data_IF_806043793748
#
_entry.id   IF_806043793748
#
_cell.length_a   1.000
_cell.length_b   1.000
_cell.length_c   1.000
_cell.angle_alpha   90.00
_cell.angle_beta   90.00
_cell.angle_gamma   90.00
#
_symmetry.space_group_name_H-M   'P 1'
#
loop_
_entity.id
_entity.type
_entity.pdbx_description
1 polymer ?
#
# COMPACT_ATOMS: atom_id res chain seq x y z
N UNK A 1 0.86 61.39 -47.98
CA UNK A 1 -0.35 61.29 -47.43
C UNK A 1 -1.11 60.21 -47.62
N UNK A 2 -1.58 59.16 -47.17
CA UNK A 2 -2.77 58.16 -47.25
C UNK A 2 -3.30 57.25 -45.83
N UNK A 3 -4.81 57.81 -45.72
CA UNK A 3 -5.00 57.21 -44.41
C UNK A 3 -5.26 55.98 -44.12
N UNK A 4 -5.50 55.56 -42.84
CA UNK A 4 -6.47 54.67 -42.96
C UNK A 4 -7.54 54.76 -41.97
N UNK A 5 -8.42 54.37 -42.35
CA UNK A 5 -10.00 54.42 -41.72
C UNK A 5 -10.07 54.37 -40.44
N UNK A 6 -11.28 54.73 -39.59
CA UNK A 6 -11.97 54.81 -38.53
C UNK A 6 -12.57 53.75 -38.50
N UNK A 7 -12.55 51.99 -38.02
CA UNK A 7 -13.75 51.52 -37.79
C UNK A 7 -15.05 51.64 -36.87
N UNK A 8 -16.26 51.94 -37.48
CA UNK A 8 -17.35 51.71 -36.57
C UNK A 8 -17.37 50.68 -35.98
N UNK A 9 -17.70 50.84 -34.70
CA UNK A 9 -18.09 49.42 -33.85
C UNK A 9 -17.74 49.17 -32.41
N UNK A 10 -16.64 49.60 -31.64
CA UNK A 10 -15.79 49.26 -30.84
C UNK A 10 -16.51 49.96 -29.54
N UNK A 11 -17.39 51.36 -30.01
CA UNK A 11 -18.00 51.97 -28.42
C UNK A 11 -19.51 51.44 -28.57
N UNK A 12 -20.18 50.44 -29.01
CA UNK A 12 -21.13 49.71 -28.45
C UNK A 12 -21.07 48.39 -27.75
N UNK A 13 -20.25 47.62 -27.24
CA UNK A 13 -19.74 46.59 -27.25
C UNK A 13 -19.44 47.01 -25.59
N UNK A 14 -18.73 48.22 -25.30
CA UNK A 14 -18.50 48.56 -24.00
C UNK A 14 -19.38 49.58 -23.23
N UNK A 15 -20.78 49.90 -23.90
CA UNK A 15 -22.17 50.38 -23.42
C UNK A 15 -22.78 49.29 -22.87
N UNK A 16 -23.00 48.07 -23.88
CA UNK A 16 -23.06 46.71 -22.78
C UNK A 16 -22.94 46.56 -21.60
N UNK A 17 -21.57 45.94 -21.57
CA UNK A 17 -20.40 45.62 -20.38
C UNK A 17 -21.22 46.37 -18.95
N UNK A 18 -21.15 47.44 -19.25
CA UNK A 18 -21.31 48.69 -17.78
C UNK A 18 -22.87 48.31 -17.40
N UNK A 19 -23.58 48.28 -18.61
CA UNK A 19 -25.34 48.05 -18.13
C UNK A 19 -25.50 46.96 -17.33
N UNK A 20 -24.37 46.10 -17.74
CA UNK A 20 -24.95 44.68 -17.00
C UNK A 20 -24.56 44.59 -15.72
N UNK A 21 -23.46 45.57 -15.37
CA UNK A 21 -22.20 45.83 -13.84
C UNK A 21 -23.62 46.99 -13.19
N UNK A 22 -24.23 47.77 -13.91
CA UNK A 22 -24.96 48.74 -13.07
C UNK A 22 -26.15 48.19 -12.96
N UNK A 23 -26.92 47.41 -13.33
CA UNK A 23 -28.76 46.53 -13.24
C UNK A 23 -28.15 45.49 -12.38
N UNK A 24 -27.10 44.79 -11.76
CA UNK A 24 -27.34 44.61 -10.30
C UNK A 24 -28.13 43.04 -10.01
N UNK A 25 -27.60 41.97 -11.09
CA UNK A 25 -27.99 40.98 -10.75
C UNK A 25 -26.38 40.27 -10.66
N UNK A 26 -26.29 40.11 -9.37
CA UNK A 26 -25.23 39.94 -8.79
C UNK A 26 -24.56 40.21 -8.08
N UNK A 27 -25.01 41.41 -7.15
CA UNK A 27 -24.86 42.05 -5.53
C UNK A 27 -24.81 40.24 -4.81
N UNK A 28 -23.67 40.38 -3.92
CA UNK A 28 -23.56 40.02 -2.57
C UNK A 28 -21.93 40.47 -2.46
N UNK A 29 -21.56 41.96 -1.76
CA UNK A 29 -20.54 42.87 -1.46
C UNK A 29 -19.45 41.62 -0.39
N UNK A 30 -18.46 41.90 -0.78
CA UNK A 30 -17.54 41.88 0.52
C UNK A 30 -17.85 42.12 1.57
N UNK A 31 -18.00 40.91 2.18
CA UNK A 31 -18.15 41.28 4.40
C UNK A 31 -17.62 39.69 4.75
N UNK A 32 -16.15 39.65 4.91
CA UNK A 32 -15.65 38.79 5.89
C UNK A 32 -13.90 39.10 5.31
N UNK A 33 -13.15 39.99 5.65
CA UNK A 33 -11.59 40.44 5.52
C UNK A 33 -11.03 39.85 6.93
N UNK A 34 -11.56 38.49 7.48
CA UNK A 34 -10.98 37.50 8.50
C UNK A 34 -10.77 36.63 8.35
N UNK A 35 -9.95 35.61 8.44
CA UNK A 35 -9.04 34.58 8.77
C UNK A 35 -9.43 32.95 8.16
N UNK A 36 -9.11 33.44 6.76
CA UNK A 36 -9.20 32.01 6.36
C UNK A 36 -7.45 32.24 5.06
N UNK A 37 -6.79 32.79 5.66
CA UNK A 37 -5.37 32.10 4.97
C UNK A 37 -5.34 30.56 5.57
N UNK A 38 -6.22 29.79 4.84
CA UNK A 38 -5.97 28.28 4.86
C UNK A 38 -4.47 28.25 4.25
N UNK A 39 -3.17 28.25 4.84
CA UNK A 39 -1.89 27.25 4.96
C UNK A 39 -2.67 25.47 5.18
N UNK A 40 -3.04 25.28 3.98
CA UNK A 40 -3.31 23.74 4.01
C UNK A 40 -1.84 23.21 4.24
N UNK A 41 -1.39 23.30 5.29
CA UNK A 41 -0.15 22.70 5.98
C UNK A 41 -0.55 20.98 6.15
N UNK A 42 -0.60 20.80 4.69
CA UNK A 42 -0.02 19.18 4.68
C UNK A 42 1.10 18.63 4.81
N UNK A 43 1.04 18.42 6.34
CA UNK A 43 1.78 17.44 6.91
C UNK A 43 1.61 16.21 6.10
N UNK A 44 2.34 16.21 4.75
CA UNK A 44 2.66 14.82 4.31
C UNK A 44 4.15 14.53 5.31
N UNK A 45 3.19 13.30 5.95
CA UNK A 45 3.99 12.58 6.90
C UNK A 45 4.73 11.76 5.12
N UNK A 46 5.88 11.96 5.29
CA UNK A 46 6.24 10.92 4.54
C UNK A 46 7.19 10.25 5.85
N UNK A 47 6.26 8.97 5.66
CA UNK A 47 6.90 7.84 6.74
C UNK A 47 7.82 7.53 5.62
N UNK A 48 9.13 7.66 6.64
CA UNK A 48 10.44 8.08 5.94
C UNK A 48 11.60 6.46 5.07
N UNK A 49 10.62 5.74 4.90
CA UNK A 49 11.04 4.44 4.18
C UNK A 49 10.99 5.38 2.80
N UNK A 50 11.88 5.29 1.82
CA UNK A 50 12.12 4.99 0.27
C UNK A 50 12.16 3.51 0.50
N UNK A 51 10.80 3.26 -1.18
CA UNK A 51 10.90 1.52 -0.99
C UNK A 51 11.88 1.14 -1.17
N UNK A 52 12.31 -0.02 -0.18
CA UNK A 52 13.73 -0.88 -0.49
C UNK A 52 13.73 -1.66 -1.77
N UNK A 53 15.39 -2.48 -2.02
CA UNK A 53 15.10 -3.13 -3.26
C UNK A 53 13.52 -4.21 -3.36
N UNK A 54 13.22 -4.15 -4.50
CA UNK A 54 11.96 -5.36 -4.08
C UNK A 54 12.36 -6.64 -4.16
N UNK A 55 11.52 -7.67 -3.12
CA UNK A 55 11.53 -9.07 -3.44
C UNK A 55 11.64 -9.70 -4.45
N UNK A 56 12.15 -10.35 -4.96
CA UNK A 56 12.32 -10.89 -6.40
C UNK A 56 11.23 -11.98 -6.60
N UNK A 57 10.79 -12.89 -5.83
CA UNK A 57 9.54 -14.07 -5.81
C UNK A 57 9.12 -14.26 -4.36
N UNK A 58 8.15 -14.59 -4.53
CA UNK A 58 7.27 -15.01 -3.08
C UNK A 58 6.34 -16.30 -3.48
N UNK A 59 6.79 -17.77 -3.30
CA UNK A 59 6.11 -18.58 -3.64
C UNK A 59 5.72 -19.68 -2.83
N UNK A 60 5.13 -20.47 -2.50
CA UNK A 60 4.41 -21.53 -1.81
C UNK A 60 4.50 -22.52 -2.23
N UNK A 61 4.87 -23.86 -1.52
CA UNK A 61 5.01 -25.11 -1.78
C UNK A 61 4.06 -25.62 -0.65
N UNK A 62 3.24 -26.66 -0.69
CA UNK A 62 2.73 -27.87 0.34
C UNK A 62 3.48 -28.74 0.64
N UNK A 63 3.46 -29.65 1.32
CA UNK A 63 3.69 -30.78 1.49
C UNK A 63 3.12 -31.61 2.78
N UNK A 64 3.51 -33.12 3.12
CA UNK A 64 2.66 -33.53 3.97
C UNK A 64 0.76 -33.93 4.22
N UNK A 65 0.10 -33.96 2.88
CA UNK A 65 -1.00 -33.75 2.80
C UNK A 65 -1.38 -32.73 2.94
N UNK A 66 -0.63 -31.26 2.68
CA UNK A 66 -1.28 -29.88 2.92
C UNK A 66 -1.21 -29.92 4.65
N UNK A 67 -0.45 -30.43 5.47
CA UNK A 67 -0.40 -30.37 6.70
C UNK A 67 1.00 -29.28 7.14
N UNK A 68 1.83 -28.89 6.00
CA UNK A 68 2.87 -27.82 5.72
C UNK A 68 2.57 -27.19 4.73
N UNK A 69 2.51 -25.93 4.77
CA UNK A 69 3.05 -24.73 3.45
C UNK A 69 4.55 -24.06 3.73
N UNK A 70 5.03 -24.31 2.85
CA UNK A 70 6.74 -23.56 2.74
C UNK A 70 6.32 -22.66 1.95
N UNK A 71 6.55 -21.72 2.42
CA UNK A 71 7.06 -20.22 1.75
C UNK A 71 8.71 -20.08 1.31
N UNK A 72 8.90 -19.77 -0.25
CA UNK A 72 10.07 -19.73 -0.49
C UNK A 72 10.18 -18.54 -0.85
N UNK A 73 10.77 -17.70 0.04
CA UNK A 73 11.11 -15.79 -0.58
C UNK A 73 12.52 -15.81 -1.06
N UNK A 74 12.70 -15.22 -2.32
CA UNK A 74 14.02 -14.63 -3.14
C UNK A 74 14.18 -13.35 -3.02
N UNK A 75 15.36 -13.03 -2.31
CA UNK A 75 15.62 -11.28 -2.23
C UNK A 75 16.45 -11.02 -3.53
N UNK A 76 16.23 -10.23 -4.28
CA UNK A 76 16.91 -9.36 -5.38
C UNK A 76 18.23 -8.51 -4.65
N UNK A 77 18.76 -8.35 -3.36
CA UNK A 77 18.86 -7.55 -3.15
C UNK A 77 19.43 -8.55 -1.19
N UNK A 78 20.64 -8.53 -0.33
CA UNK A 78 20.38 -9.37 0.58
C UNK A 78 19.81 -8.22 1.49
N UNK A 79 18.48 -8.62 2.38
CA UNK A 79 17.95 -7.91 3.33
C UNK A 79 18.48 -8.15 4.82
N UNK A 80 19.03 -6.98 5.36
CA UNK A 80 19.44 -7.03 7.17
C UNK A 80 18.34 -8.18 7.43
N UNK A 81 17.26 -7.80 7.54
CA UNK A 81 16.46 -8.95 8.37
C UNK A 81 14.93 -9.20 7.14
N UNK A 82 14.78 -10.48 7.24
CA UNK A 82 12.79 -10.96 6.91
C UNK A 82 12.40 -11.20 8.09
N UNK A 83 10.80 -10.53 8.14
CA UNK A 83 9.81 -10.95 8.72
C UNK A 83 8.85 -11.40 8.15
N UNK A 84 8.21 -11.99 8.90
CA UNK A 84 6.00 -12.28 8.05
C UNK A 84 5.29 -11.95 9.04
N UNK A 85 3.88 -11.63 8.82
CA UNK A 85 2.76 -11.59 9.50
C UNK A 85 2.04 -11.59 8.63
N UNK A 86 0.99 -12.55 9.19
CA UNK A 86 -0.34 -12.60 9.08
C UNK A 86 -1.23 -11.23 9.12
N UNK A 87 -2.14 -11.04 7.98
CA UNK A 87 -3.53 -10.49 7.92
C UNK A 87 -4.51 -10.62 9.01
N UNK A 88 -4.76 -10.29 10.10
CA UNK A 88 -5.73 -10.19 10.91
C UNK A 88 -7.33 -10.35 9.68
N UNK A 89 -8.51 -10.27 10.91
CA UNK A 89 -9.68 -10.34 10.15
C UNK A 89 -10.08 -8.43 10.44
N UNK A 90 -9.33 -7.89 11.43
CA UNK A 90 -9.32 -6.93 11.48
C UNK A 90 -8.74 -5.32 10.30
N UNK A 91 -8.15 -6.41 9.30
CA UNK A 91 -7.27 -5.36 8.51
C UNK A 91 -5.64 -5.31 8.75
N UNK A 92 -5.62 -5.31 9.67
CA UNK A 92 -4.28 -4.96 10.43
C UNK A 92 -3.59 -6.41 10.25
N UNK A 93 -2.01 -6.26 10.41
CA UNK A 93 -1.01 -7.24 10.68
C UNK A 93 -0.98 -7.21 11.74
N UNK A 94 -1.12 -8.49 12.27
CA UNK A 94 -0.96 -8.93 13.84
C UNK A 94 0.92 -9.32 13.56
N UNK A 95 1.20 -10.25 14.85
CA UNK A 95 2.85 -10.36 15.46
C UNK A 95 3.71 -10.92 14.06
N UNK A 96 4.39 -10.05 14.18
CA UNK A 96 5.76 -10.21 13.41
C UNK A 96 6.38 -11.56 13.87
N UNK A 97 6.87 -12.01 12.72
CA UNK A 97 7.67 -13.17 12.80
C UNK A 97 9.37 -13.37 12.29
N UNK A 98 10.70 -13.61 12.72
CA UNK A 98 11.49 -13.86 12.19
C UNK A 98 11.48 -14.84 11.13
N UNK A 99 12.05 -14.07 9.84
CA UNK A 99 12.11 -15.12 8.98
C UNK A 99 13.63 -15.67 8.49
N UNK A 100 14.16 -16.11 7.62
CA UNK A 100 14.93 -16.69 7.00
C UNK A 100 16.07 -15.76 6.97
N UNK A 101 17.60 -16.01 7.13
CA UNK A 101 18.17 -15.30 7.17
C UNK A 101 18.78 -15.14 5.21
N UNK A 102 19.00 -14.35 5.05
CA UNK A 102 19.73 -14.54 3.37
C UNK A 102 20.85 -13.59 3.14
N UNK A 103 21.85 -13.91 3.24
CA UNK A 103 23.53 -13.23 3.13
C UNK A 103 23.76 -12.48 2.23
N UNK A 104 23.16 -13.18 0.90
CA UNK A 104 23.32 -12.92 -0.66
C UNK A 104 22.61 -12.61 -1.40
N UNK A 105 23.08 -11.26 -2.64
CA UNK A 105 21.78 -11.25 -3.32
C UNK A 105 21.44 -12.11 -3.94
N UNK A 106 20.47 -11.96 -4.90
CA UNK A 106 19.58 -13.21 -5.53
C UNK A 106 19.42 -14.92 -4.87
N UNK A 107 19.74 -14.55 -3.25
CA UNK A 107 19.50 -15.45 -2.66
C UNK A 107 18.26 -15.93 -1.89
N UNK A 108 18.01 -17.24 -1.38
CA UNK A 108 16.71 -17.29 -0.81
C UNK A 108 16.62 -18.28 0.30
N UNK A 109 15.54 -18.15 0.98
CA UNK A 109 15.20 -18.51 2.14
C UNK A 109 13.90 -19.26 2.09
N UNK A 110 13.80 -20.32 3.19
CA UNK A 110 12.83 -21.04 3.47
C UNK A 110 11.58 -20.08 4.53
N UNK A 111 10.21 -20.10 4.91
CA UNK A 111 9.62 -20.22 5.75
C UNK A 111 8.17 -21.32 6.10
N UNK A 112 8.94 -21.56 7.02
CA UNK A 112 7.92 -23.38 7.18
C UNK A 112 6.58 -22.98 8.30
N UNK A 113 5.39 -22.93 7.79
CA UNK A 113 4.06 -22.93 8.42
C UNK A 113 3.97 -24.33 8.21
N UNK A 114 3.24 -25.00 9.40
CA UNK A 114 2.81 -26.41 9.87
C UNK A 114 1.68 -25.70 10.43
N UNK A 115 0.60 -26.64 10.38
CA UNK A 115 -0.65 -26.18 10.47
C UNK A 115 -1.02 -27.76 11.67
N UNK A 116 -0.58 -28.69 11.32
CA UNK A 116 -1.22 -29.55 12.12
C UNK A 116 -0.16 -30.66 11.78
N UNK A 117 0.59 -31.68 12.63
CA UNK A 117 -0.16 -31.37 14.15
C UNK A 117 0.37 -30.59 14.83
N UNK A 118 -1.16 -30.78 15.95
CA UNK A 118 -1.22 -29.87 16.77
C UNK A 118 0.06 -29.23 17.93
N UNK A 119 0.55 -30.50 17.97
CA UNK A 119 1.97 -30.20 19.39
C UNK A 119 3.04 -29.22 18.43
N UNK A 120 3.12 -28.98 16.94
CA UNK A 120 4.20 -28.52 15.93
C UNK A 120 3.17 -27.32 14.71
N UNK A 121 2.31 -27.07 16.07
CA UNK A 121 1.16 -25.83 14.75
C UNK A 121 2.45 -24.58 15.59
N UNK A 122 2.56 -23.86 14.03
CA UNK A 122 3.24 -22.67 13.73
C UNK A 122 2.52 -22.17 14.94
N UNK A 123 3.00 -20.96 14.87
CA UNK A 123 2.69 -19.48 16.10
C UNK A 123 1.81 -18.73 15.16
N UNK A 124 2.07 -18.42 14.11
CA UNK A 124 1.09 -17.47 12.96
C UNK A 124 -0.33 -18.48 12.86
N UNK A 125 -0.45 -19.58 13.08
CA UNK A 125 -1.45 -20.37 12.99
C UNK A 125 -2.09 -20.22 14.29
N UNK A 126 -1.60 -20.05 14.86
CA UNK A 126 -1.89 -20.30 16.65
C UNK A 126 -2.70 -19.00 16.95
N UNK A 127 -2.08 -17.59 16.07
CA UNK A 127 -2.44 -16.26 16.87
C UNK A 127 -3.57 -15.77 15.62
N UNK A 128 -3.45 -16.71 14.45
CA UNK A 128 -4.78 -16.28 13.22
C UNK A 128 -5.66 -18.06 13.56
N UNK A 129 -6.36 -18.52 14.24
CA UNK A 129 -6.99 -19.56 14.40
C UNK A 129 -8.12 -19.66 12.98
N UNK A 130 -8.97 -18.46 12.46
CA UNK A 130 -9.65 -18.31 11.80
C UNK A 130 -9.79 -19.59 10.42
N UNK A 131 -10.89 -20.14 10.41
CA UNK A 131 -11.19 -20.61 9.13
C UNK A 131 -11.18 -19.81 7.78
N UNK A 132 -10.38 -20.28 6.91
CA UNK A 132 -10.55 -20.07 5.36
C UNK A 132 -9.34 -18.78 4.85
N UNK A 133 -9.28 -17.86 4.16
CA UNK A 133 -7.92 -17.14 3.87
C UNK A 133 -7.44 -16.94 4.71
N UNK A 134 -6.02 -17.17 4.72
CA UNK A 134 -4.49 -16.39 5.53
C UNK A 134 -3.75 -15.65 4.64
N UNK A 135 -4.43 -14.49 4.46
CA UNK A 135 -2.94 -13.77 4.04
C UNK A 135 -1.48 -13.53 4.85
N UNK A 136 -0.24 -13.84 4.51
CA UNK A 136 0.65 -13.36 5.01
C UNK A 136 1.79 -12.36 4.19
N UNK A 137 2.03 -11.53 4.52
CA UNK A 137 2.80 -10.64 4.41
C UNK A 137 4.51 -10.80 4.81
N UNK A 138 5.20 -11.07 3.73
CA UNK A 138 6.68 -11.24 4.08
C UNK A 138 7.11 -9.84 3.74
N UNK A 139 8.36 -9.29 4.77
CA UNK A 139 8.67 -8.17 4.59
C UNK A 139 10.46 -8.04 4.84
N UNK A 140 10.78 -7.41 4.22
CA UNK A 140 12.15 -7.35 3.53
C UNK A 140 13.10 -5.71 4.31
N UNK A 141 13.90 -5.74 5.01
CA UNK A 141 14.17 -4.86 5.61
C UNK A 141 15.57 -4.74 5.31
N UNK A 142 16.33 -3.55 4.81
CA UNK A 142 17.90 -3.41 4.51
C UNK A 142 18.44 -2.78 5.56
N UNK A 143 19.44 -2.35 5.14
CA UNK A 143 20.62 -1.63 5.96
C UNK A 143 20.28 -0.64 5.93
N UNK A 144 19.84 0.31 5.13
CA UNK A 144 19.47 1.61 5.08
C UNK A 144 18.10 1.90 5.48
N UNK A 145 17.57 0.89 6.46
CA UNK A 145 15.85 0.84 6.74
C UNK A 145 15.13 1.05 5.61
N UNK A 146 15.36 0.81 4.76
CA UNK A 146 14.23 0.49 3.19
C UNK A 146 13.62 -1.14 3.76
N UNK A 147 12.65 -0.88 3.64
CA UNK A 147 11.49 -2.09 3.64
C UNK A 147 10.71 -2.50 1.83
N UNK A 148 10.40 -3.43 1.93
CA UNK A 148 9.57 -4.05 0.92
C UNK A 148 9.30 -5.38 1.28
N UNK A 149 8.09 -5.36 0.74
CA UNK A 149 6.69 -6.25 1.11
C UNK A 149 6.23 -7.30 -0.09
N UNK A 150 6.03 -8.08 0.03
CA UNK A 150 5.34 -9.47 -0.31
C UNK A 150 4.01 -9.97 0.15
N UNK A 151 2.77 -10.33 -0.34
CA UNK A 151 1.66 -10.69 0.02
C UNK A 151 1.53 -11.98 -0.77
N UNK A 152 1.28 -13.08 0.10
CA UNK A 152 0.69 -14.43 -0.75
C UNK A 152 -0.68 -14.86 0.05
N UNK A 153 -1.40 -15.37 -0.51
CA UNK A 153 -2.76 -15.76 0.18
C UNK A 153 -2.78 -17.47 0.36
N UNK A 154 -3.11 -17.78 1.79
CA UNK A 154 -2.87 -19.33 1.98
C UNK A 154 -4.74 -19.75 2.56
N UNK A 155 -4.87 -21.08 2.04
CA UNK A 155 -6.26 -21.26 2.24
C UNK A 155 -5.63 -22.38 4.06
N UNK A 156 -6.54 -21.95 4.98
CA UNK A 156 -6.39 -22.66 5.95
C UNK A 156 -7.28 -23.27 6.64
N UNK A 157 -7.39 -24.41 6.67
CA UNK A 157 -8.53 -25.46 6.77
C UNK A 157 -8.45 -25.94 7.75
N UNK A 158 -9.44 -25.47 9.18
CA UNK A 158 -9.12 -25.78 10.40
C UNK A 158 -9.70 -27.33 10.54
N UNK A 159 -10.47 -28.10 9.33
CA UNK A 159 -11.41 -29.34 9.74
C UNK A 159 -10.13 -30.40 8.86
N UNK A 160 -9.76 -30.73 9.59
CA UNK A 160 -8.21 -31.46 9.51
C UNK A 160 -7.09 -31.08 9.56
N UNK A 161 -7.11 -29.35 9.74
CA UNK A 161 -5.73 -28.69 10.05
C UNK A 161 -5.08 -28.91 8.93
N UNK A 162 -5.54 -28.53 7.59
CA UNK A 162 -4.48 -28.47 6.47
C UNK A 162 -4.15 -26.57 6.24
N UNK A 163 -3.57 -26.47 5.72
CA UNK A 163 -2.83 -25.17 4.91
C UNK A 163 -2.42 -25.47 3.76
N UNK A 164 -3.46 -24.49 2.52
CA UNK A 164 -3.22 -24.84 1.31
C UNK A 164 -2.90 -23.72 0.48
N UNK A 165 -1.64 -23.67 -0.55
CA UNK A 165 -0.81 -22.46 -1.03
C UNK A 165 -1.62 -22.12 -2.27
N UNK A 166 -1.48 -21.06 -2.69
CA UNK A 166 -2.46 -20.29 -4.20
C UNK A 166 -1.87 -21.56 -5.21
N UNK A 167 -2.79 -21.85 -6.16
CA UNK A 167 -2.47 -22.25 -7.27
C UNK A 167 -1.35 -21.31 -7.92
N UNK A 168 -0.29 -21.62 -8.15
CA UNK A 168 0.77 -20.61 -9.13
C UNK A 168 0.65 -20.96 -10.73
#
# INVERSE_FOLDING_TARGET
MKGSARVPGAALAIGAFVLTVLLGVGGVSASALWQQSATATMTATANGAWPGPALGSLTCTNSNSDKTATLHVTATTAPATITYAALQANGTYGTSYTGPTILLPLGSGNIVIVASPAAQTSQIIKDNPADGSLTVRVTATYLDQTASSMDITLNHVLTGGKIVCPLS
#
